data_IF_416571276392
#
_entry.id   IF_416571276392
#
_cell.length_a   1.000
_cell.length_b   1.000
_cell.length_c   1.000
_cell.angle_alpha   90.00
_cell.angle_beta   90.00
_cell.angle_gamma   90.00
#
_symmetry.space_group_name_H-M   'P 1'
#
loop_
_entity.id
_entity.type
_entity.pdbx_description
1 polymer ?
#
# COMPACT_ATOMS: atom_id res chain seq x y z
N UNK A 1 -27.15 38.11 -24.07
CA UNK A 1 -26.63 36.60 -23.80
C UNK A 1 -25.01 36.61 -24.00
N UNK A 2 -24.59 36.36 -22.36
CA UNK A 2 -23.22 36.17 -22.52
C UNK A 2 -22.91 35.52 -21.08
N UNK A 3 -23.97 34.83 -20.82
CA UNK A 3 -23.51 34.18 -19.10
C UNK A 3 -23.56 32.78 -19.10
N UNK A 4 -23.59 32.12 -20.33
CA UNK A 4 -23.11 30.75 -20.28
C UNK A 4 -22.11 30.00 -20.27
N UNK A 5 -20.98 30.98 -20.35
CA UNK A 5 -19.39 30.86 -20.59
C UNK A 5 -18.66 30.65 -19.04
N UNK A 6 -19.00 31.12 -18.29
CA UNK A 6 -18.55 31.61 -16.69
C UNK A 6 -18.39 29.94 -15.96
N UNK A 7 -20.06 29.89 -16.18
CA UNK A 7 -20.47 28.45 -15.25
C UNK A 7 -19.72 27.63 -16.08
N UNK A 8 -19.61 27.09 -17.04
CA UNK A 8 -18.86 25.79 -17.86
C UNK A 8 -17.49 26.28 -17.15
N UNK A 9 -16.52 27.60 -17.26
CA UNK A 9 -15.20 27.28 -17.30
C UNK A 9 -14.77 27.25 -15.45
N UNK A 10 -16.11 27.56 -14.56
CA UNK A 10 -15.95 27.25 -13.23
C UNK A 10 -16.33 25.83 -12.83
N UNK A 11 -17.21 24.72 -13.59
CA UNK A 11 -17.49 23.60 -13.46
C UNK A 11 -16.58 22.72 -13.66
N UNK A 12 -15.18 23.31 -14.74
CA UNK A 12 -13.80 22.22 -14.83
C UNK A 12 -13.01 22.77 -14.11
N UNK A 13 -12.90 24.05 -13.24
CA UNK A 13 -12.02 24.43 -12.54
C UNK A 13 -12.49 23.49 -11.14
N UNK A 14 -13.52 23.21 -10.68
CA UNK A 14 -14.02 22.42 -9.50
C UNK A 14 -13.70 20.98 -9.81
N UNK A 15 -13.73 20.44 -10.98
CA UNK A 15 -13.62 19.07 -11.26
C UNK A 15 -11.85 18.65 -11.52
N UNK A 16 -11.01 19.45 -11.93
CA UNK A 16 -9.67 19.48 -11.66
C UNK A 16 -9.39 19.72 -9.87
N UNK A 17 -10.03 20.25 -9.47
CA UNK A 17 -9.75 20.70 -7.93
C UNK A 17 -9.81 19.40 -6.96
N UNK A 18 -11.02 18.52 -7.49
CA UNK A 18 -11.33 17.06 -7.27
C UNK A 18 -10.38 15.90 -7.62
N UNK A 19 -9.62 16.60 -8.41
CA UNK A 19 -8.25 15.30 -9.07
C UNK A 19 -6.92 15.56 -7.47
N UNK A 20 -6.98 16.59 -7.13
CA UNK A 20 -5.77 16.02 -5.88
C UNK A 20 -6.19 14.95 -5.02
N UNK A 21 -6.27 13.84 -6.23
CA UNK A 21 -6.06 12.66 -5.38
C UNK A 21 -4.37 12.69 -4.60
N UNK A 22 -4.73 12.41 -2.92
CA UNK A 22 -3.69 12.16 -2.06
C UNK A 22 -2.54 11.63 -2.52
N UNK A 23 -1.35 12.27 -2.93
CA UNK A 23 -0.20 11.48 -3.61
C UNK A 23 0.68 11.42 -2.11
N UNK A 24 0.50 10.21 -1.68
CA UNK A 24 1.24 10.10 -0.67
C UNK A 24 2.89 9.44 -1.48
N UNK A 25 3.03 10.22 -1.25
CA UNK A 25 4.61 9.66 -2.14
C UNK A 25 5.47 8.09 -1.84
N UNK A 26 6.16 7.60 -2.68
CA UNK A 26 6.78 6.70 -1.76
C UNK A 26 7.45 6.78 -0.49
N UNK A 27 7.45 5.56 0.38
CA UNK A 27 8.09 5.84 1.43
C UNK A 27 9.14 6.04 1.53
N UNK A 28 10.10 6.86 2.28
CA UNK A 28 11.68 6.48 2.45
C UNK A 28 11.81 6.14 3.87
N UNK A 29 13.00 5.37 3.57
CA UNK A 29 13.28 5.27 4.82
C UNK A 29 13.74 6.15 6.21
N UNK A 30 13.21 5.54 7.08
CA UNK A 30 13.74 6.30 8.46
C UNK A 30 15.23 6.19 8.26
N UNK A 31 15.91 7.43 8.89
CA UNK A 31 17.00 7.73 9.89
C UNK A 31 17.72 6.61 10.98
N UNK A 32 16.37 6.66 11.44
CA UNK A 32 16.21 5.46 11.82
C UNK A 32 16.22 3.97 12.44
N UNK A 33 16.93 3.07 11.96
CA UNK A 33 16.28 1.63 11.63
C UNK A 33 15.68 1.37 13.32
N UNK A 34 14.20 0.43 12.72
CA UNK A 34 13.81 0.23 14.60
C UNK A 34 14.71 -1.22 14.87
N UNK A 35 14.79 -1.11 16.20
CA UNK A 35 15.16 -1.86 16.96
C UNK A 35 15.04 -3.53 16.69
N UNK A 36 16.20 -4.22 16.58
CA UNK A 36 16.42 -5.69 15.93
C UNK A 36 15.82 -6.16 14.89
N UNK A 37 15.87 -4.86 14.03
CA UNK A 37 16.11 -5.03 12.29
C UNK A 37 17.54 -5.01 12.07
N UNK A 38 17.83 -5.37 11.31
CA UNK A 38 18.98 -5.68 9.83
C UNK A 38 18.64 -4.34 9.06
N UNK A 39 19.30 -3.91 8.82
CA UNK A 39 19.29 -3.03 7.49
C UNK A 39 18.83 -2.88 6.56
N UNK A 40 19.38 -4.69 5.49
CA UNK A 40 18.63 -5.40 4.48
C UNK A 40 17.53 -5.77 4.62
N UNK A 41 17.00 -5.88 6.16
CA UNK A 41 16.10 -6.87 6.02
C UNK A 41 14.88 -5.60 6.15
N UNK A 42 14.99 -4.05 6.96
CA UNK A 42 14.66 -3.14 6.99
C UNK A 42 14.46 -2.65 5.59
N UNK A 43 15.44 -1.87 4.77
CA UNK A 43 15.82 -1.82 3.12
C UNK A 43 14.45 -2.38 2.26
N UNK A 44 14.55 -3.69 2.40
CA UNK A 44 14.03 -4.66 1.96
C UNK A 44 12.05 -4.49 2.33
N UNK A 45 11.80 -4.34 3.26
CA UNK A 45 10.43 -4.35 4.05
C UNK A 45 9.81 -2.47 3.02
N UNK A 46 10.52 -1.89 3.19
CA UNK A 46 10.21 -0.49 2.98
C UNK A 46 9.63 -0.97 1.10
N UNK A 47 10.86 -1.39 0.54
CA UNK A 47 10.71 -1.16 -1.46
C UNK A 47 9.48 -2.19 -1.36
N UNK A 48 9.24 -3.37 -0.87
CA UNK A 48 8.26 -3.89 -0.78
C UNK A 48 6.90 -3.33 -0.16
N UNK A 49 6.81 -2.78 0.68
CA UNK A 49 5.36 -1.80 1.27
C UNK A 49 5.22 -0.69 0.28
N UNK A 50 6.54 0.12 -0.31
CA UNK A 50 6.31 0.86 -1.50
C UNK A 50 5.10 0.15 -2.61
N UNK A 51 5.89 -0.95 -3.08
CA UNK A 51 5.22 -1.49 -4.07
C UNK A 51 3.69 -1.67 -3.90
N UNK A 52 3.26 -2.26 -2.98
CA UNK A 52 2.05 -2.80 -2.14
C UNK A 52 1.03 -1.23 -2.46
N UNK A 53 1.76 -0.12 -1.62
CA UNK A 53 0.97 0.83 -1.91
C UNK A 53 0.78 1.28 -3.38
N UNK A 54 1.65 1.08 -3.90
CA UNK A 54 1.43 2.08 -5.47
C UNK A 54 0.58 0.82 -5.89
N UNK A 55 0.53 -0.15 -5.53
CA UNK A 55 -0.58 -1.24 -6.42
C UNK A 55 -1.87 -1.19 -5.98
N UNK A 56 -1.89 -0.82 -5.04
CA UNK A 56 -3.28 -0.06 -4.10
C UNK A 56 -3.68 1.01 -4.58
N UNK A 57 -2.74 2.12 -4.76
CA UNK A 57 -3.35 2.94 -4.98
C UNK A 57 -3.47 3.38 -6.39
N UNK A 58 -3.05 2.37 -7.22
CA UNK A 58 -3.72 2.40 -8.70
C UNK A 58 -4.59 1.59 -9.16
N UNK A 59 -5.09 0.72 -8.03
CA UNK A 59 -6.26 -0.26 -8.26
C UNK A 59 -5.68 -0.89 -8.96
N UNK A 60 -4.29 -2.11 -8.97
CA UNK A 60 -3.66 -2.59 -9.93
C UNK A 60 -3.32 -3.88 -8.91
N UNK A 61 -4.09 -5.32 -9.38
CA UNK A 61 -2.86 -6.37 -9.01
C UNK A 61 -1.42 -6.20 -9.14
N UNK A 62 -0.76 -7.61 -8.63
CA UNK A 62 0.36 -7.68 -9.18
C UNK A 62 0.68 -8.26 -10.29
N UNK A 63 2.17 -8.11 -10.99
CA UNK A 63 2.34 -8.86 -12.26
C UNK A 63 2.85 -10.21 -11.13
N UNK A 64 3.44 -11.17 -12.51
CA UNK A 64 3.62 -12.73 -12.03
C UNK A 64 4.93 -12.05 -11.72
N UNK A 65 5.90 -11.57 -11.96
CA UNK A 65 7.11 -11.49 -11.47
C UNK A 65 7.27 -10.71 -9.95
N UNK A 66 6.71 -9.77 -10.22
CA UNK A 66 5.99 -8.78 -8.60
C UNK A 66 5.56 -9.61 -7.83
N UNK A 67 4.91 -10.54 -7.86
CA UNK A 67 4.57 -11.41 -7.35
C UNK A 67 5.32 -12.03 -6.43
N UNK A 68 6.40 -13.09 -7.48
CA UNK A 68 7.05 -13.63 -6.99
C UNK A 68 8.41 -12.95 -5.74
N UNK A 69 8.70 -11.91 -6.34
CA UNK A 69 9.39 -10.57 -5.40
C UNK A 69 8.78 -10.93 -4.76
N UNK A 70 8.05 -10.44 -3.94
CA UNK A 70 7.31 -10.15 -2.82
C UNK A 70 6.61 -11.39 -2.13
N UNK A 71 6.58 -12.40 -2.92
CA UNK A 71 6.62 -13.81 -2.13
C UNK A 71 7.94 -14.45 -1.64
N UNK A 72 8.86 -14.09 -2.27
CA UNK A 72 10.51 -14.42 -1.77
C UNK A 72 10.54 -13.82 -0.12
N UNK A 73 10.37 -12.94 0.03
CA UNK A 73 10.94 -11.87 0.94
C UNK A 73 9.85 -12.38 2.34
N UNK A 74 8.58 -13.40 1.95
CA UNK A 74 8.22 -14.11 2.85
C UNK A 74 8.55 -15.36 3.50
N UNK A 75 9.63 -16.23 2.70
CA UNK A 75 10.52 -17.21 2.50
C UNK A 75 11.12 -17.33 3.98
N UNK A 76 11.75 -18.16 4.61
CA UNK A 76 12.06 -18.60 5.90
C UNK A 76 13.60 -17.89 5.88
N UNK A 77 14.27 -18.21 4.91
CA UNK A 77 15.51 -17.55 5.13
C UNK A 77 16.08 -16.25 5.37
N UNK A 78 15.32 -15.37 4.93
CA UNK A 78 15.06 -13.76 5.01
C UNK A 78 15.23 -12.94 6.41
N UNK A 79 14.63 -13.78 7.70
CA UNK A 79 14.57 -13.50 8.80
C UNK A 79 15.20 -14.21 10.21
N UNK A 80 15.79 -13.42 11.08
CA UNK A 80 16.95 -13.68 11.88
C UNK A 80 16.53 -13.40 13.06
N UNK A 81 15.89 -12.13 13.47
CA UNK A 81 15.56 -11.72 14.68
C UNK A 81 14.12 -11.96 15.07
N UNK A 82 13.64 -12.07 16.63
CA UNK A 82 12.11 -11.91 17.01
C UNK A 82 11.53 -10.73 16.63
N UNK A 83 11.98 -9.67 16.59
CA UNK A 83 11.47 -8.42 16.28
C UNK A 83 10.85 -8.56 14.70
N UNK A 84 12.36 -8.78 13.81
CA UNK A 84 11.92 -9.40 12.13
C UNK A 84 10.78 -10.34 12.16
N UNK A 85 10.71 -11.48 13.25
CA UNK A 85 9.77 -12.58 12.60
C UNK A 85 8.44 -11.70 13.08
N UNK A 86 7.97 -11.18 13.80
CA UNK A 86 7.06 -10.86 14.92
C UNK A 86 6.30 -9.73 13.13
N UNK A 87 7.43 -8.38 13.20
CA UNK A 87 6.82 -8.14 11.92
C UNK A 87 6.50 -8.68 10.57
N UNK A 88 7.02 -10.36 10.77
CA UNK A 88 6.84 -10.51 9.23
C UNK A 88 5.49 -11.05 9.04
N UNK A 89 5.29 -11.86 10.67
CA UNK A 89 3.42 -12.47 10.75
C UNK A 89 2.57 -10.86 10.54
N UNK A 90 3.25 -9.64 10.89
CA UNK A 90 2.39 -8.41 10.32
C UNK A 90 1.86 -7.90 9.48
N UNK A 91 3.09 -7.90 8.62
CA UNK A 91 3.43 -7.53 7.31
C UNK A 91 2.86 -8.64 6.09
N UNK A 92 2.48 -10.36 6.35
CA UNK A 92 1.76 -11.24 5.81
C UNK A 92 0.06 -10.96 5.79
N UNK A 93 -0.18 -10.44 6.69
CA UNK A 93 -1.34 -9.87 7.17
C UNK A 93 -1.62 -8.94 5.88
N UNK A 94 -1.20 -7.63 5.85
CA UNK A 94 -1.05 -6.57 4.87
C UNK A 94 -1.22 -7.35 3.67
N UNK A 95 -0.62 -8.15 3.33
CA UNK A 95 0.05 -8.88 2.32
C UNK A 95 -1.50 -9.41 1.43
N UNK A 96 -2.17 -9.99 2.67
CA UNK A 96 -2.86 -11.57 2.47
C UNK A 96 -4.14 -10.71 2.61
N UNK A 97 -4.28 -9.32 2.89
CA UNK A 97 -5.33 -8.28 2.87
C UNK A 97 -5.43 -7.29 1.34
N UNK A 98 -4.09 -7.31 0.79
CA UNK A 98 -4.12 -7.04 -0.43
C UNK A 98 -4.12 -7.53 -1.41
N UNK A 99 -3.78 -9.26 -1.32
CA UNK A 99 -4.27 -10.29 -2.24
C UNK A 99 -6.51 -10.38 -2.10
N UNK A 100 -6.65 -10.56 -1.29
CA UNK A 100 -8.05 -11.07 -1.24
C UNK A 100 -8.57 -9.50 -2.02
N UNK A 101 -8.34 -8.45 -1.96
CA UNK A 101 -8.82 -7.33 -2.56
C UNK A 101 -9.21 -7.41 -4.39
N UNK A 102 -8.07 -7.97 -4.35
CA UNK A 102 -8.06 -8.08 -6.01
C UNK A 102 -8.60 -9.20 -6.56
N UNK A 103 -8.93 -10.30 -5.29
CA UNK A 103 -9.82 -11.53 -5.66
C UNK A 103 -11.09 -11.45 -5.58
N UNK A 104 -11.05 -9.99 -4.79
CA UNK A 104 -12.94 -10.05 -4.99
C UNK A 104 -13.33 -9.07 -5.51
N UNK A 105 -12.15 -8.12 -6.27
CA UNK A 105 -12.26 -6.83 -7.61
C UNK A 105 -13.21 -8.18 -8.80
N UNK A 106 -12.06 -9.56 -8.89
CA UNK A 106 -12.62 -10.52 -10.53
C UNK A 106 -14.08 -10.72 -10.01
N UNK A 107 -14.21 -10.86 -8.73
CA UNK A 107 -15.97 -11.34 -8.73
C UNK A 107 -17.33 -9.88 -8.20
N UNK A 108 -16.42 -8.99 -9.04
CA UNK A 108 -16.87 -7.61 -8.62
C UNK A 108 -18.01 -7.67 -7.18
N UNK A 109 -17.20 -8.06 -6.35
CA UNK A 109 -17.98 -7.81 -4.92
C UNK A 109 -17.67 -6.60 -3.60
N UNK A 110 -18.09 -5.30 -4.40
CA UNK A 110 -17.51 -4.13 -3.85
C UNK A 110 -18.00 -4.11 -2.49
N UNK A 111 -19.11 -4.68 -1.88
CA UNK A 111 -19.25 -4.80 -0.52
C UNK A 111 -17.84 -5.55 0.38
N UNK A 112 -17.77 -6.32 -0.12
CA UNK A 112 -16.25 -6.89 0.50
C UNK A 112 -15.09 -6.42 0.01
N UNK A 113 -14.84 -6.08 -1.41
CA UNK A 113 -13.69 -4.99 -1.21
C UNK A 113 -13.93 -3.82 -0.60
N UNK A 114 -14.37 -3.02 0.22
CA UNK A 114 -14.76 -2.03 1.22
C UNK A 114 -14.14 -2.16 2.12
N UNK A 115 -14.25 -3.58 3.05
CA UNK A 115 -14.28 -3.56 4.02
C UNK A 115 -12.64 -4.42 4.24
N UNK A 116 -12.15 -5.21 2.73
CA UNK A 116 -10.60 -5.41 3.17
C UNK A 116 -9.82 -3.85 2.73
N UNK A 117 -10.27 -3.04 1.62
CA UNK A 117 -9.90 -1.81 1.87
C UNK A 117 -9.63 -0.88 3.48
N UNK A 118 -10.85 -0.89 4.50
CA UNK A 118 -10.44 -0.65 5.24
C UNK A 118 -9.67 -1.90 6.00
N UNK A 119 -9.64 -2.47 5.99
CA UNK A 119 -8.46 -3.95 6.81
C UNK A 119 -7.21 -3.19 6.52
N UNK A 120 -6.81 -3.04 5.11
CA UNK A 120 -5.65 -2.86 4.21
C UNK A 120 -4.99 -1.50 5.44
N UNK A 121 -5.85 -0.26 5.45
CA UNK A 121 -5.14 0.81 5.65
C UNK A 121 -5.16 0.68 7.33
N UNK A 122 -6.25 0.02 7.99
CA UNK A 122 -5.40 -0.39 9.31
C UNK A 122 -4.29 -0.86 9.78
N UNK A 123 -3.89 -1.91 8.96
CA UNK A 123 -2.78 -2.87 8.69
C UNK A 123 -1.58 -1.92 8.58
N UNK A 124 -2.03 -1.29 7.54
CA UNK A 124 -0.53 -0.15 7.02
C UNK A 124 -0.37 0.47 8.05
N UNK A 125 -1.27 1.15 9.01
CA UNK A 125 -0.82 2.21 9.55
C UNK A 125 0.05 1.51 10.77
N UNK A 126 -0.50 -0.03 11.19
CA UNK A 126 0.22 -0.53 11.84
C UNK A 126 1.99 -1.08 11.43
N UNK A 127 1.93 -1.07 10.01
CA UNK A 127 3.24 -1.46 10.06
C UNK A 127 4.16 -0.30 9.42
N UNK A 128 3.32 1.47 8.98
CA UNK A 128 4.06 2.05 9.25
C UNK A 128 4.42 2.82 10.49
N UNK A 129 4.39 2.79 11.64
CA UNK A 129 4.55 2.80 12.95
C UNK A 129 5.70 1.57 13.53
N UNK A 130 5.45 0.14 13.00
CA UNK A 130 6.82 -1.00 13.27
C UNK A 130 8.14 -0.33 12.59
N UNK A 131 7.72 0.62 11.38
CA UNK A 131 8.96 0.83 10.60
C UNK A 131 9.54 2.11 10.92
N UNK A 132 8.91 2.74 12.00
CA UNK A 132 9.66 4.25 12.19
C UNK A 132 8.97 5.38 10.67
N UNK A 133 7.97 5.01 10.42
CA UNK A 133 7.71 5.44 9.22
C UNK A 133 6.11 6.11 9.39
#
# INVERSE_FOLDING_TARGET
MKFTSLFILLFVAVVILCSCGSNEGPYEPSKQIPTGFREAYYTKSIAILNLINTKMNNNEAYTEEERKYVLRFFMAEFTKSKEELVFKADFSLLEGTFQSYFEQEKKGNKQEMKKLADRYHKELQGILKQLNL
#
